data_IF_558535400126
#
_entry.id   IF_558535400126
#
_cell.length_a   1.000
_cell.length_b   1.000
_cell.length_c   1.000
_cell.angle_alpha   90.00
_cell.angle_beta   90.00
_cell.angle_gamma   90.00
#
_symmetry.space_group_name_H-M   'P 1'
#
loop_
_entity.id
_entity.type
_entity.pdbx_description
1 polymer ?
#
# COMPACT_ATOMS: atom_id res chain seq x y z
N UNK A 1 0.23 4.07 -7.71
CA UNK A 1 0.38 3.79 -6.61
C UNK A 1 -0.18 5.12 -6.15
N UNK A 2 -0.81 4.83 -4.74
CA UNK A 2 -2.00 5.85 -3.92
C UNK A 2 -0.86 6.98 -4.00
N UNK A 3 -1.62 8.21 -5.08
CA UNK A 3 -0.95 9.52 -4.99
C UNK A 3 -0.63 10.34 -3.66
N UNK A 4 0.00 10.08 -2.56
CA UNK A 4 -0.01 11.23 -1.23
C UNK A 4 1.53 11.37 -1.62
N UNK A 5 1.38 12.78 -2.00
CA UNK A 5 2.89 13.16 -2.53
C UNK A 5 4.01 13.37 -1.49
N UNK A 6 3.08 13.37 0.33
CA UNK A 6 3.92 13.80 1.21
C UNK A 6 4.71 12.11 1.74
N UNK A 7 4.42 11.25 1.32
CA UNK A 7 4.72 9.93 1.94
C UNK A 7 6.01 8.88 0.45
N UNK A 8 7.08 8.81 0.71
CA UNK A 8 8.14 8.18 -0.42
C UNK A 8 8.22 6.89 0.02
N UNK A 9 8.37 5.74 -1.01
CA UNK A 9 8.67 5.15 -0.75
C UNK A 9 10.22 4.52 0.63
N UNK A 10 11.05 5.38 0.67
CA UNK A 10 12.27 5.69 1.19
C UNK A 10 11.40 5.83 2.85
N UNK A 11 9.87 5.93 3.56
CA UNK A 11 9.90 7.04 4.39
C UNK A 11 8.83 5.39 5.34
N UNK A 12 9.00 4.76 4.13
CA UNK A 12 8.45 3.49 5.13
C UNK A 12 9.72 2.58 6.03
N UNK A 13 9.68 1.74 6.92
CA UNK A 13 10.10 0.66 8.01
C UNK A 13 10.41 -0.34 6.57
N UNK A 14 11.31 -1.20 6.73
CA UNK A 14 11.80 -2.04 6.00
C UNK A 14 10.38 -3.89 6.31
N UNK A 15 10.21 -3.85 7.19
CA UNK A 15 8.30 -4.30 7.31
C UNK A 15 7.42 -4.02 6.42
N UNK A 16 7.25 -2.73 6.69
CA UNK A 16 5.95 -1.70 5.74
C UNK A 16 6.27 -1.95 4.35
N UNK A 17 7.96 -2.04 3.76
CA UNK A 17 7.84 -2.14 2.44
C UNK A 17 7.50 -3.57 2.07
N UNK A 18 8.12 -4.70 2.98
CA UNK A 18 7.63 -6.28 2.55
C UNK A 18 5.88 -6.21 2.10
N UNK A 19 4.93 -5.49 3.32
CA UNK A 19 3.87 -5.67 3.13
C UNK A 19 2.99 -4.80 2.26
N UNK A 20 3.75 -3.73 1.68
CA UNK A 20 3.49 -2.61 0.59
C UNK A 20 3.65 -3.66 -0.74
N UNK A 21 4.82 -4.07 -1.08
CA UNK A 21 5.05 -4.86 -2.13
C UNK A 21 3.99 -6.25 -2.01
N UNK A 22 4.17 -6.61 -1.10
CA UNK A 22 3.22 -7.97 -1.02
C UNK A 22 1.53 -8.06 -1.10
N UNK A 23 1.18 -6.67 -0.90
CA UNK A 23 -0.77 -6.22 -1.08
C UNK A 23 -0.54 -5.68 -2.78
N UNK A 24 0.42 -5.20 -3.44
CA UNK A 24 0.95 -4.47 -4.65
C UNK A 24 0.62 -5.71 -5.60
N UNK A 25 1.59 -7.05 -4.82
CA UNK A 25 1.48 -7.58 -5.95
C UNK A 25 -0.25 -8.83 -5.75
N UNK A 26 -0.78 -8.86 -4.68
CA UNK A 26 -2.02 -9.31 -4.59
C UNK A 26 -2.75 -8.89 -5.42
N UNK A 27 -2.71 -7.54 -5.13
CA UNK A 27 -3.64 -6.74 -6.11
C UNK A 27 -3.31 -6.75 -7.48
N UNK A 28 -2.32 -6.87 -7.88
CA UNK A 28 -1.71 -7.23 -9.17
C UNK A 28 -2.40 -8.49 -9.89
N UNK A 29 -2.29 -8.98 -9.09
CA UNK A 29 -2.68 -10.30 -9.33
C UNK A 29 -4.25 -11.09 -9.13
N UNK A 30 -4.80 -10.16 -8.41
CA UNK A 30 -6.35 -9.76 -8.37
C UNK A 30 -6.73 -9.70 -9.46
N UNK A 31 -6.36 -8.61 -10.05
CA UNK A 31 -6.33 -7.57 -11.19
C UNK A 31 -6.33 -8.35 -12.53
N UNK A 32 -5.43 -8.99 -12.42
CA UNK A 32 -5.05 -10.28 -13.60
C UNK A 32 -6.35 -11.39 -13.90
N UNK A 33 -7.28 -11.22 -12.82
CA UNK A 33 -8.89 -12.17 -12.76
C UNK A 33 -9.91 -11.68 -13.03
N UNK A 34 -9.51 -10.57 -14.00
CA UNK A 34 -10.94 -9.39 -14.51
C UNK A 34 -11.81 -8.30 -13.47
N UNK A 35 -12.32 -8.19 -14.09
CA UNK A 35 -12.91 -6.94 -13.60
C UNK A 35 -13.96 -6.92 -12.32
N UNK A 36 -14.23 -8.03 -12.56
CA UNK A 36 -15.49 -8.80 -11.20
C UNK A 36 -14.31 -8.48 -9.72
N UNK A 37 -13.82 -8.85 -9.53
CA UNK A 37 -12.38 -9.03 -8.58
C UNK A 37 -12.01 -7.40 -7.67
N UNK A 38 -12.75 -7.58 -6.80
CA UNK A 38 -12.65 -6.66 -5.73
C UNK A 38 -11.08 -6.58 -4.92
N UNK A 39 -10.57 -5.60 -5.14
CA UNK A 39 -9.42 -5.02 -4.57
C UNK A 39 -9.31 -4.05 -3.58
N UNK A 40 -10.61 -3.20 -2.98
CA UNK A 40 -10.38 -2.24 -2.47
C UNK A 40 -9.92 -2.65 -0.61
N UNK A 41 -9.91 -3.76 -0.39
CA UNK A 41 -9.51 -4.21 0.96
C UNK A 41 -7.91 -3.94 0.99
N UNK A 42 -7.59 -4.31 -0.13
CA UNK A 42 -5.81 -4.49 -0.20
C UNK A 42 -5.82 -2.70 -0.84
N UNK A 43 -6.32 -2.23 -1.22
CA UNK A 43 -6.33 -0.92 -1.26
C UNK A 43 -6.00 0.07 -0.02
N UNK A 44 -7.00 -0.51 1.29
CA UNK A 44 -7.13 0.16 2.51
C UNK A 44 -6.31 -0.60 3.36
N UNK A 45 -5.80 -1.42 3.00
CA UNK A 45 -4.12 -2.09 3.65
C UNK A 45 -3.52 -1.08 3.68
N UNK A 46 -3.07 -0.60 2.09
CA UNK A 46 -1.57 -0.59 1.93
C UNK A 46 -1.80 0.97 1.97
N UNK A 47 -3.43 1.98 2.37
CA UNK A 47 -3.49 3.20 2.92
C UNK A 47 -3.21 3.25 4.39
N UNK A 48 -3.44 1.92 5.34
CA UNK A 48 -3.17 2.31 7.00
C UNK A 48 -1.71 1.91 7.18
N UNK A 49 -1.04 1.62 6.35
CA UNK A 49 0.48 1.75 5.92
C UNK A 49 1.42 3.06 5.84
N UNK A 50 0.36 3.10 4.84
CA UNK A 50 0.78 4.94 4.57
C UNK A 50 0.57 5.57 5.44
N UNK A 51 -0.43 5.65 5.98
CA UNK A 51 -1.01 6.37 7.18
C UNK A 51 -0.43 6.13 8.59
N UNK A 52 0.36 5.12 8.78
CA UNK A 52 0.99 4.85 10.07
C UNK A 52 2.93 5.31 9.01
N UNK A 53 3.00 5.62 8.80
CA UNK A 53 4.51 6.21 7.90
C UNK A 53 4.12 8.01 8.16
N UNK A 54 3.51 8.66 7.74
CA UNK A 54 3.16 9.74 7.72
C UNK A 54 2.99 10.40 9.26
N UNK A 55 2.53 9.01 10.07
CA UNK A 55 2.20 9.50 11.58
C UNK A 55 3.57 9.71 12.05
N UNK A 56 4.82 8.72 11.66
CA UNK A 56 5.92 8.50 12.17
C UNK A 56 6.70 9.79 11.77
N UNK A 57 6.49 10.48 10.52
CA UNK A 57 7.26 11.24 9.84
C UNK A 57 6.65 12.23 10.17
N UNK A 58 5.60 13.01 10.71
CA UNK A 58 5.36 14.31 11.71
C UNK A 58 5.78 14.09 12.77
N UNK A 59 6.47 12.76 13.65
CA UNK A 59 6.77 12.61 15.21
C UNK A 59 8.51 13.34 14.74
#
# INVERSE_FOLDING_TARGET
MADNPDIRFGDFTTGEKLRVIGLTARMAKRGAGGDGVDISDLKARVERIERQALKRKKK
#
